data_IF_672756881346
#
_entry.id   IF_672756881346
#
_cell.length_a   1.000
_cell.length_b   1.000
_cell.length_c   1.000
_cell.angle_alpha   90.00
_cell.angle_beta   90.00
_cell.angle_gamma   90.00
#
_symmetry.space_group_name_H-M   'P 1'
#
loop_
_entity.id
_entity.type
_entity.pdbx_description
1 polymer ?
#
# COMPACT_ATOMS: atom_id res chain seq x y z
N UNK A 1 -3.90 -1.45 19.65
CA UNK A 1 -4.31 -2.99 19.71
C UNK A 1 -3.55 -3.78 20.19
N UNK A 2 -4.44 -5.12 20.51
CA UNK A 2 -2.95 -5.55 20.49
C UNK A 2 -2.47 -6.49 19.36
N UNK A 3 -1.32 -6.96 19.02
CA UNK A 3 -1.12 -7.78 17.69
C UNK A 3 -1.05 -9.63 18.04
N UNK A 4 -2.13 -9.69 17.12
CA UNK A 4 -2.59 -11.19 16.85
C UNK A 4 -1.16 -12.43 17.17
N UNK A 5 -1.05 -13.30 17.32
CA UNK A 5 -0.31 -13.94 17.29
C UNK A 5 -0.54 -15.56 16.63
N UNK A 6 0.54 -15.74 15.76
CA UNK A 6 0.50 -17.85 15.00
C UNK A 6 0.50 -18.57 16.27
N UNK A 7 -0.67 -19.23 16.60
CA UNK A 7 -0.28 -20.25 17.11
C UNK A 7 0.47 -21.46 16.84
N UNK A 8 0.89 -22.39 17.55
CA UNK A 8 1.79 -23.62 16.74
C UNK A 8 0.92 -24.53 16.01
N UNK A 9 -0.54 -24.36 16.73
CA UNK A 9 -1.29 -25.36 16.03
C UNK A 9 -1.63 -24.89 14.84
N UNK A 10 -1.74 -23.38 14.57
CA UNK A 10 -1.92 -22.91 13.26
C UNK A 10 -1.09 -23.31 12.19
N UNK A 11 0.28 -23.20 13.04
CA UNK A 11 1.65 -23.44 11.85
C UNK A 11 1.25 -24.84 11.15
N UNK A 12 1.20 -25.68 12.30
CA UNK A 12 0.84 -26.69 12.12
C UNK A 12 0.03 -27.15 10.76
N UNK A 13 -1.01 -26.70 10.83
CA UNK A 13 -2.15 -27.23 9.51
C UNK A 13 -1.87 -25.77 8.72
N UNK A 14 -0.88 -24.83 8.58
CA UNK A 14 -0.77 -24.19 7.45
C UNK A 14 0.06 -25.43 6.88
N UNK A 15 1.39 -25.36 7.29
CA UNK A 15 2.34 -26.32 6.48
C UNK A 15 1.90 -27.78 5.99
N UNK A 16 0.85 -28.16 6.94
CA UNK A 16 -0.23 -29.72 6.13
C UNK A 16 -0.72 -29.22 5.07
N UNK A 17 -1.84 -27.95 4.79
CA UNK A 17 -2.31 -28.15 3.90
C UNK A 17 -1.51 -27.30 2.46
N UNK A 18 -0.39 -26.97 2.88
CA UNK A 18 0.42 -26.26 1.75
C UNK A 18 1.63 -27.86 1.55
N UNK A 19 1.54 -28.87 1.62
CA UNK A 19 2.20 -30.30 1.56
C UNK A 19 3.44 -30.12 2.39
N UNK A 20 3.95 -29.73 3.30
CA UNK A 20 4.74 -29.55 3.88
C UNK A 20 5.33 -30.72 5.02
N UNK A 21 4.37 -31.72 5.31
CA UNK A 21 4.41 -32.73 5.94
C UNK A 21 4.12 -32.02 7.75
N UNK A 22 4.63 -33.41 7.99
CA UNK A 22 4.73 -33.61 9.47
C UNK A 22 5.96 -32.50 9.95
N UNK A 23 5.67 -31.59 11.28
CA UNK A 23 6.98 -30.79 12.03
C UNK A 23 7.84 -31.98 12.00
N UNK A 24 8.72 -31.64 12.62
CA UNK A 24 10.64 -32.37 12.81
C UNK A 24 10.63 -32.00 14.02
N UNK A 25 10.59 -30.63 13.77
CA UNK A 25 11.53 -29.67 15.55
C UNK A 25 10.26 -28.71 15.92
N UNK A 26 9.31 -29.18 16.81
CA UNK A 26 8.10 -28.49 17.65
C UNK A 26 9.12 -27.16 18.52
N UNK A 27 10.14 -27.73 18.84
CA UNK A 27 11.26 -26.51 19.66
C UNK A 27 11.82 -25.12 18.65
N UNK A 28 12.07 -25.47 17.95
CA UNK A 28 12.69 -24.75 16.43
C UNK A 28 11.27 -24.00 16.23
N UNK A 29 10.17 -24.58 15.84
CA UNK A 29 9.48 -23.77 14.91
C UNK A 29 8.12 -22.74 16.26
N UNK A 30 8.49 -23.15 17.84
CA UNK A 30 7.92 -22.64 18.76
C UNK A 30 9.04 -20.69 18.92
N UNK A 31 10.21 -21.53 18.71
CA UNK A 31 11.49 -20.40 18.70
C UNK A 31 11.38 -19.76 17.71
N UNK A 32 10.86 -19.65 16.53
CA UNK A 32 10.40 -18.70 15.11
C UNK A 32 9.28 -17.74 15.41
N UNK A 33 7.89 -18.27 16.25
CA UNK A 33 6.92 -18.11 16.73
C UNK A 33 7.19 -17.18 17.09
N UNK A 34 7.88 -17.32 18.65
CA UNK A 34 8.06 -15.93 19.36
C UNK A 34 9.57 -15.17 19.05
N UNK A 35 10.10 -15.11 17.83
CA UNK A 35 11.24 -14.18 17.91
C UNK A 35 10.73 -12.88 17.27
N UNK A 36 9.17 -12.61 16.26
CA UNK A 36 8.78 -10.84 16.17
C UNK A 36 8.39 -10.60 17.28
N UNK A 37 8.10 -11.17 18.82
CA UNK A 37 8.04 -10.48 20.04
C UNK A 37 8.89 -10.30 20.99
N UNK A 38 9.84 -10.43 20.39
CA UNK A 38 11.56 -10.46 21.42
C UNK A 38 11.85 -8.57 21.34
N UNK A 39 12.26 -8.54 22.22
CA UNK A 39 13.24 -7.54 22.66
C UNK A 39 13.83 -7.42 23.98
N UNK A 40 14.42 -5.96 24.30
CA UNK A 40 15.23 -5.68 25.59
C UNK A 40 14.33 -4.80 26.53
N UNK A 41 14.73 -4.01 27.30
CA UNK A 41 14.30 -3.40 28.05
C UNK A 41 13.37 -1.90 27.25
N UNK A 42 14.66 -1.21 26.27
CA UNK A 42 14.16 -0.71 25.67
C UNK A 42 12.91 -0.53 24.53
N UNK A 43 12.71 -1.47 24.14
CA UNK A 43 11.59 -1.71 22.58
C UNK A 43 11.92 -3.29 22.32
N UNK A 44 11.22 -3.30 21.34
CA UNK A 44 10.71 -4.62 20.69
C UNK A 44 11.87 -4.79 19.21
N UNK A 45 12.72 -5.98 19.17
CA UNK A 45 13.63 -5.78 18.15
C UNK A 45 13.06 -5.81 16.62
N UNK A 46 11.06 -6.44 16.44
CA UNK A 46 10.57 -5.57 15.50
C UNK A 46 9.24 -5.48 15.59
N UNK A 47 9.48 -3.42 15.64
CA UNK A 47 8.61 -2.44 16.15
C UNK A 47 7.01 -2.71 15.02
N UNK A 48 7.14 -2.75 13.75
CA UNK A 48 6.24 -2.99 12.97
C UNK A 48 5.55 -4.27 12.85
N UNK A 49 4.25 -4.47 12.02
CA UNK A 49 3.79 -5.96 11.37
C UNK A 49 4.48 -6.40 10.25
N UNK A 50 5.03 -5.49 9.54
CA UNK A 50 5.67 -5.85 8.08
C UNK A 50 7.75 -6.58 9.40
N UNK A 51 7.97 -5.91 9.94
CA UNK A 51 9.01 -6.31 10.54
C UNK A 51 9.11 -8.03 11.15
N UNK A 52 7.42 -8.08 11.63
CA UNK A 52 7.23 -9.19 12.41
C UNK A 52 6.64 -10.55 11.16
N UNK A 53 6.34 -9.83 10.12
CA UNK A 53 6.26 -10.89 9.42
C UNK A 53 7.11 -11.57 8.50
N UNK A 54 8.19 -10.40 8.14
CA UNK A 54 9.69 -10.95 7.89
C UNK A 54 10.21 -11.60 8.88
N UNK A 55 10.20 -11.72 9.88
CA UNK A 55 11.15 -12.21 10.77
C UNK A 55 10.37 -13.96 10.48
N UNK A 56 9.18 -14.02 10.79
CA UNK A 56 8.82 -15.17 10.63
C UNK A 56 8.72 -15.98 9.25
N UNK A 57 9.08 -14.97 8.14
CA UNK A 57 9.49 -15.60 6.56
C UNK A 57 10.70 -15.82 6.28
N UNK A 58 11.55 -15.29 7.19
CA UNK A 58 12.80 -15.46 6.81
C UNK A 58 13.06 -16.60 8.26
N UNK A 59 12.18 -17.14 9.10
CA UNK A 59 12.46 -17.91 10.59
C UNK A 59 12.37 -19.60 9.21
N UNK A 60 11.25 -19.64 9.02
CA UNK A 60 10.69 -20.64 8.47
C UNK A 60 11.28 -20.72 6.74
N UNK A 61 11.59 -19.70 6.09
CA UNK A 61 12.28 -20.25 4.91
C UNK A 61 13.54 -20.87 4.96
N UNK A 62 14.47 -20.06 5.88
CA UNK A 62 16.20 -20.50 6.09
C UNK A 62 15.78 -21.58 7.16
N UNK A 63 15.06 -22.60 7.75
CA UNK A 63 15.51 -23.84 8.35
C UNK A 63 14.23 -24.82 7.56
N UNK A 64 14.66 -25.88 8.30
CA UNK A 64 13.95 -27.06 7.36
C UNK A 64 12.86 -27.98 8.94
N UNK A 65 11.92 -27.03 9.40
CA UNK A 65 11.32 -27.52 10.67
C UNK A 65 10.19 -28.58 10.20
N UNK A 66 9.91 -28.84 8.96
CA UNK A 66 9.40 -29.75 8.54
C UNK A 66 9.62 -30.94 7.83
N UNK A 67 8.90 -31.92 7.35
CA UNK A 67 9.58 -32.53 6.24
C UNK A 67 9.65 -32.48 5.01
N UNK A 68 8.53 -31.07 4.11
CA UNK A 68 8.72 -30.28 2.96
C UNK A 68 8.37 -29.29 3.35
N UNK A 69 8.29 -28.23 1.89
CA UNK A 69 7.55 -27.08 1.88
C UNK A 69 7.92 -26.59 2.60
N UNK A 70 9.10 -26.09 3.67
CA UNK A 70 9.10 -25.32 4.59
C UNK A 70 9.15 -23.67 4.02
N UNK A 71 9.34 -23.63 2.78
CA UNK A 71 9.35 -22.02 2.27
C UNK A 71 8.14 -22.01 1.38
N UNK A 72 7.09 -22.52 1.39
CA UNK A 72 5.66 -22.22 1.41
C UNK A 72 4.87 -22.20 1.88
N UNK A 73 4.82 -22.84 3.74
CA UNK A 73 4.94 -22.98 4.67
C UNK A 73 4.94 -21.17 5.32
N UNK A 74 6.49 -20.96 5.09
CA UNK A 74 7.06 -19.62 5.40
C UNK A 74 6.00 -18.10 5.08
N UNK A 75 5.84 -18.30 3.43
CA UNK A 75 5.09 -17.65 2.99
C UNK A 75 3.39 -17.50 3.36
N UNK A 76 2.68 -18.72 3.42
CA UNK A 76 1.42 -18.50 3.79
C UNK A 76 1.25 -18.18 5.69
N UNK A 77 2.34 -18.64 6.54
CA UNK A 77 2.20 -18.10 7.66
C UNK A 77 2.65 -16.60 7.71
N UNK A 78 3.94 -15.98 7.32
CA UNK A 78 3.56 -14.44 6.34
C UNK A 78 2.30 -13.79 6.31
N UNK A 79 1.68 -14.02 5.22
CA UNK A 79 0.39 -13.48 5.18
C UNK A 79 -0.59 -13.71 5.43
N UNK A 80 -0.22 -15.22 6.45
CA UNK A 80 -1.87 -15.07 7.66
C UNK A 80 -1.21 -14.21 8.86
N UNK A 81 -0.09 -14.01 9.30
CA UNK A 81 -0.01 -13.35 10.45
C UNK A 81 -0.45 -11.84 9.92
N UNK A 82 -0.15 -11.39 8.56
CA UNK A 82 -0.51 -9.76 8.40
C UNK A 82 -2.30 -9.77 8.10
N UNK A 83 -2.96 -10.66 7.49
CA UNK A 83 -4.31 -10.98 7.44
C UNK A 83 -4.80 -10.59 9.21
N UNK A 84 -4.28 -12.33 9.93
CA UNK A 84 -4.84 -11.70 11.05
C UNK A 84 -4.68 -10.42 12.03
N UNK A 85 -3.82 -9.09 11.50
CA UNK A 85 -3.62 -8.31 12.02
C UNK A 85 -4.20 -6.85 11.12
N UNK A 86 -4.72 -7.76 10.63
CA UNK A 86 -5.87 -6.41 10.01
C UNK A 86 -5.24 -5.57 8.19
N UNK A 87 -3.94 -6.32 7.94
CA UNK A 87 -3.58 -6.34 6.76
C UNK A 87 -3.95 -7.25 5.37
N UNK A 88 -4.74 -6.33 4.22
CA UNK A 88 -5.72 -7.45 3.21
C UNK A 88 -4.31 -7.94 2.57
N UNK A 89 -4.68 -8.81 1.79
CA UNK A 89 -3.83 -9.92 1.13
C UNK A 89 -3.21 -9.10 0.48
N UNK A 90 -1.34 -9.23 0.47
CA UNK A 90 -0.83 -8.82 -0.70
C UNK A 90 -1.19 -9.02 -1.95
N UNK A 91 -1.20 -8.07 -3.02
CA UNK A 91 -1.53 -8.70 -4.74
C UNK A 91 -0.10 -9.06 -5.16
N UNK A 92 0.77 -10.06 -4.67
CA UNK A 92 2.06 -10.18 -5.46
C UNK A 92 1.38 -11.39 -6.14
N UNK A 93 2.29 -11.43 -7.48
CA UNK A 93 2.12 -12.65 -8.87
C UNK A 93 3.39 -13.54 -8.27
N UNK A 94 2.56 -15.12 -8.40
CA UNK A 94 3.74 -15.89 -8.16
C UNK A 94 5.41 -15.90 -8.33
N UNK A 95 5.64 -15.63 -9.35
CA UNK A 95 7.01 -15.59 -9.85
C UNK A 95 7.30 -14.62 -9.08
N UNK A 96 6.93 -13.27 -8.69
CA UNK A 96 7.83 -12.20 -7.40
C UNK A 96 7.78 -13.14 -5.92
N UNK A 97 6.89 -13.75 -5.52
CA UNK A 97 6.75 -14.54 -4.57
C UNK A 97 8.05 -15.40 -4.47
N UNK A 98 8.11 -15.81 -5.26
CA UNK A 98 9.20 -17.49 -5.60
C UNK A 98 10.54 -16.99 -5.69
N UNK A 99 10.94 -15.46 -6.27
CA UNK A 99 12.25 -14.92 -6.05
C UNK A 99 12.76 -14.47 -5.12
N UNK A 100 11.31 -13.82 -4.16
CA UNK A 100 11.70 -13.40 -2.43
C UNK A 100 11.89 -14.60 -2.00
N UNK A 101 11.24 -15.68 -1.80
CA UNK A 101 11.06 -17.07 -1.55
C UNK A 101 12.57 -17.63 -1.55
N UNK A 102 13.23 -17.88 -2.59
CA UNK A 102 14.74 -18.19 -3.00
C UNK A 102 16.22 -17.50 -3.22
N UNK A 103 15.55 -16.13 -3.18
CA UNK A 103 16.81 -15.05 -2.05
C UNK A 103 16.48 -15.39 -0.51
N UNK A 104 15.52 -15.25 0.03
CA UNK A 104 15.25 -16.27 1.50
C UNK A 104 15.93 -17.02 1.86
N UNK A 105 15.84 -17.88 1.55
CA UNK A 105 16.00 -19.19 1.89
C UNK A 105 17.62 -19.17 1.22
N UNK A 106 18.18 -18.50 0.27
CA UNK A 106 19.34 -18.71 0.09
C UNK A 106 20.08 -17.58 1.34
N UNK A 107 19.20 -17.48 1.90
CA UNK A 107 20.08 -15.75 3.40
C UNK A 107 20.49 -15.39 2.52
N UNK A 108 20.52 -14.69 1.22
CA UNK A 108 21.05 -13.27 0.54
C UNK A 108 20.11 -12.12 0.88
N UNK A 109 18.63 -12.36 2.12
CA UNK A 109 18.43 -10.82 2.02
C UNK A 109 17.86 -11.18 3.76
N UNK A 110 18.22 -9.67 4.34
CA UNK A 110 17.87 -9.78 5.70
C UNK A 110 16.80 -9.41 6.06
N UNK A 111 16.50 -9.55 7.49
CA UNK A 111 14.89 -9.14 8.00
C UNK A 111 14.33 -8.02 7.49
N UNK A 112 15.47 -6.71 7.49
CA UNK A 112 14.96 -5.24 7.23
C UNK A 112 14.47 -5.64 5.53
N UNK A 113 15.13 -6.07 4.40
CA UNK A 113 14.50 -6.00 3.44
C UNK A 113 13.62 -6.66 3.20
N UNK A 114 13.65 -7.75 3.76
CA UNK A 114 12.20 -8.82 3.62
C UNK A 114 11.27 -7.47 4.15
N UNK A 115 11.05 -6.83 5.05
CA UNK A 115 10.23 -6.35 5.79
C UNK A 115 10.14 -5.41 5.04
N UNK A 116 10.90 -4.20 3.88
CA UNK A 116 10.52 -3.55 2.95
C UNK A 116 9.86 -3.98 1.90
N UNK A 117 10.38 -5.17 1.34
CA UNK A 117 9.73 -5.75 0.41
C UNK A 117 8.00 -6.13 0.77
N UNK A 118 7.70 -6.57 2.06
CA UNK A 118 6.45 -6.84 2.04
C UNK A 118 5.49 -5.30 2.35
N UNK A 119 6.23 -4.53 2.75
CA UNK A 119 5.81 -3.52 3.12
C UNK A 119 5.00 -2.56 1.60
N UNK A 120 6.07 -2.66 0.80
CA UNK A 120 6.25 -2.40 -0.67
C UNK A 120 4.94 -3.27 -1.58
N UNK A 121 4.79 -3.92 -1.06
CA UNK A 121 3.65 -4.87 -2.05
C UNK A 121 2.56 -4.44 -1.21
N UNK A 122 2.36 -4.05 0.04
CA UNK A 122 1.50 -3.61 1.13
C UNK A 122 0.76 -2.40 0.54
N UNK A 123 1.55 -1.52 0.15
CA UNK A 123 1.56 -0.44 -0.65
C UNK A 123 0.94 -0.65 -1.89
N UNK A 124 1.03 -1.36 -2.27
CA UNK A 124 -0.66 -1.55 -3.66
C UNK A 124 -1.73 -1.94 -2.89
N UNK A 125 -2.16 -1.06 -2.12
CA UNK A 125 -3.62 -0.86 -2.11
C UNK A 125 -4.09 0.09 -3.24
N UNK A 126 -5.34 -0.68 -4.07
CA UNK A 126 -5.87 0.07 -5.30
C UNK A 126 -6.92 0.13 -3.95
N UNK A 127 -7.01 1.89 -3.99
CA UNK A 127 -8.28 2.61 -3.81
C UNK A 127 -9.31 2.45 -4.60
N UNK A 128 -10.30 2.12 -5.09
CA UNK A 128 -11.44 1.48 -5.95
C UNK A 128 -11.00 1.79 -7.48
N UNK A 129 -9.78 0.42 -8.19
CA UNK A 129 -9.31 0.85 -9.21
C UNK A 129 -9.92 0.15 -10.42
N UNK A 130 -10.44 0.43 -10.93
CA UNK A 130 -11.17 0.24 -12.39
C UNK A 130 -10.18 -0.18 -13.52
N UNK A 131 -9.79 0.41 -13.76
CA UNK A 131 -8.26 0.91 -15.45
C UNK A 131 -7.54 -0.23 -14.93
N UNK A 132 -7.42 -1.50 -15.24
CA UNK A 132 -6.12 -2.42 -15.12
C UNK A 132 -4.37 -2.02 -15.11
N UNK A 133 -4.68 -0.83 -16.33
CA UNK A 133 -3.14 -0.20 -15.84
C UNK A 133 -2.93 0.62 -14.73
N UNK A 134 -3.39 0.94 -13.86
CA UNK A 134 -3.36 1.72 -13.05
C UNK A 134 -3.17 0.86 -11.66
N UNK A 135 -1.39 1.42 -11.29
CA UNK A 135 -1.04 0.31 -9.93
C UNK A 135 -1.75 0.74 -8.93
N UNK A 136 -1.64 2.26 -8.44
CA UNK A 136 -2.23 2.54 -7.24
C UNK A 136 -2.60 4.18 -7.41
N UNK A 137 -3.31 4.82 -6.88
CA UNK A 137 -3.64 6.35 -6.34
C UNK A 137 -3.54 6.45 -5.11
N UNK A 138 -2.97 7.74 -4.71
CA UNK A 138 -2.96 8.35 -3.61
C UNK A 138 -3.28 9.41 -3.55
N UNK A 139 -3.45 10.08 -2.31
CA UNK A 139 -3.48 11.67 -2.36
C UNK A 139 -2.45 11.80 -1.34
N UNK A 140 -2.10 13.23 -1.41
CA UNK A 140 -0.89 13.43 -0.22
C UNK A 140 -0.70 14.78 -0.31
N UNK A 141 -0.15 15.69 1.00
CA UNK A 141 0.13 16.85 0.99
C UNK A 141 0.88 17.61 0.12
N UNK A 142 1.98 16.59 -0.59
CA UNK A 142 2.44 17.49 -1.83
C UNK A 142 3.43 16.21 -1.64
N UNK A 143 4.00 16.28 -3.32
CA UNK A 143 5.29 15.20 -4.00
C UNK A 143 6.10 15.69 -4.93
N UNK A 144 7.46 15.49 -4.73
CA UNK A 144 8.26 15.84 -5.78
C UNK A 144 9.02 14.59 -6.38
N UNK A 145 9.16 14.72 -7.77
CA UNK A 145 10.26 13.86 -8.15
C UNK A 145 11.74 14.25 -8.39
N UNK A 146 12.59 13.38 -8.59
CA UNK A 146 14.01 13.44 -8.83
C UNK A 146 13.96 13.95 -10.65
N UNK A 147 14.91 14.31 -11.02
CA UNK A 147 14.94 15.02 -12.55
C UNK A 147 14.55 13.96 -13.30
N UNK A 148 14.70 12.99 -13.16
CA UNK A 148 14.69 11.62 -14.32
C UNK A 148 13.08 10.80 -13.96
N UNK A 149 12.30 11.84 -12.96
CA UNK A 149 11.00 11.11 -13.10
C UNK A 149 10.51 9.49 -12.37
N UNK A 150 11.66 9.05 -12.63
CA UNK A 150 11.35 7.65 -12.28
C UNK A 150 11.88 7.64 -10.25
N UNK A 151 11.54 8.22 -10.03
CA UNK A 151 11.95 8.27 -8.11
C UNK A 151 10.64 9.41 -7.69
N UNK A 152 9.56 8.81 -6.80
CA UNK A 152 8.66 10.15 -6.47
C UNK A 152 8.79 10.13 -4.80
N UNK A 153 9.62 11.35 -4.32
CA UNK A 153 9.22 11.73 -2.63
C UNK A 153 7.85 12.58 -2.41
N UNK A 154 7.26 11.99 -1.38
CA UNK A 154 5.76 12.40 -1.31
C UNK A 154 5.61 12.85 0.46
N UNK A 155 4.95 13.90 1.14
CA UNK A 155 4.61 13.97 2.28
C UNK A 155 3.10 14.07 2.70
N UNK A 156 2.74 12.91 3.89
CA UNK A 156 1.13 13.02 4.19
C UNK A 156 0.78 12.11 3.31
N UNK A 157 1.56 11.32 2.69
CA UNK A 157 1.12 10.11 1.95
C UNK A 157 -0.48 9.47 2.41
N UNK A 158 -1.47 9.02 1.43
CA UNK A 158 -2.62 8.27 1.67
C UNK A 158 -3.40 9.34 2.84
N UNK A 159 -3.78 10.91 2.66
CA UNK A 159 -4.43 11.91 3.38
C UNK A 159 -5.85 10.92 3.27
N UNK A 160 -6.76 10.20 3.70
CA UNK A 160 -8.24 9.84 4.07
C UNK A 160 -9.03 11.19 4.25
N UNK A 161 -8.16 12.22 4.99
CA UNK A 161 -9.02 13.45 5.31
C UNK A 161 -8.51 14.72 5.90
N UNK A 162 -8.73 15.65 6.22
CA UNK A 162 -8.63 17.22 6.51
C UNK A 162 -9.27 17.67 7.70
N UNK A 163 -8.87 18.08 9.31
CA UNK A 163 -9.48 18.43 9.68
C UNK A 163 -9.34 19.84 9.97
N UNK A 164 -9.95 20.83 10.39
CA UNK A 164 -9.66 22.44 10.49
C UNK A 164 -10.74 22.57 12.18
N UNK A 165 -9.64 22.90 12.70
CA UNK A 165 -10.19 24.15 14.63
C UNK A 165 -11.61 24.69 13.86
N UNK A 166 -12.60 24.71 14.12
CA UNK A 166 -13.80 25.93 14.18
C UNK A 166 -14.14 26.35 12.67
N UNK A 167 -14.26 25.59 12.39
CA UNK A 167 -14.29 25.88 10.59
C UNK A 167 -16.07 26.81 10.76
N UNK A 168 -15.90 27.51 10.00
CA UNK A 168 -17.08 28.88 10.28
C UNK A 168 -18.00 29.13 8.60
N UNK A 169 -17.38 28.27 7.77
CA UNK A 169 -18.31 27.95 6.29
C UNK A 169 -16.84 29.03 5.52
N UNK A 170 -15.92 29.82 6.11
CA UNK A 170 -15.28 30.58 4.89
C UNK A 170 -14.12 29.40 4.31
N UNK A 171 -14.40 29.52 3.04
CA UNK A 171 -13.63 28.94 2.22
C UNK A 171 -12.01 28.82 2.39
N UNK A 172 -11.53 27.28 2.07
CA UNK A 172 -10.58 27.18 3.12
C UNK A 172 -10.05 25.89 0.95
N UNK A 173 -8.82 26.65 0.51
CA UNK A 173 -7.93 25.92 -0.20
C UNK A 173 -7.15 24.83 0.48
N UNK A 174 -7.07 23.91 0.26
CA UNK A 174 -5.96 22.72 0.37
C UNK A 174 -5.09 22.45 -1.23
N UNK A 175 -3.45 22.62 -0.92
CA UNK A 175 -2.63 22.54 -1.98
C UNK A 175 -2.65 20.57 -1.67
N UNK A 176 -3.23 19.90 -2.56
CA UNK A 176 -2.95 18.45 -2.41
C UNK A 176 -2.47 17.67 -3.81
N UNK A 177 -1.76 16.73 -3.68
CA UNK A 177 -1.05 15.91 -4.52
C UNK A 177 -1.51 14.41 -4.71
N UNK A 178 -2.40 14.54 -6.49
CA UNK A 178 -2.59 13.07 -6.68
C UNK A 178 -1.88 11.95 -7.46
N UNK A 179 -0.96 11.54 -6.93
CA UNK A 179 0.22 10.60 -7.14
C UNK A 179 -0.33 9.37 -7.20
N UNK A 180 0.02 8.61 -9.21
CA UNK A 180 -0.55 7.44 -9.33
C UNK A 180 0.75 6.90 -10.38
N UNK A 181 0.71 5.33 -10.51
CA UNK A 181 1.57 4.54 -11.40
C UNK A 181 0.65 4.19 -12.81
N UNK A 182 1.29 4.50 -13.86
CA UNK A 182 -0.08 3.79 -15.07
C UNK A 182 1.36 2.76 -15.58
N UNK A 183 0.63 1.96 -15.84
CA UNK A 183 1.32 0.64 -16.84
C UNK A 183 0.42 0.53 -17.92
N UNK A 184 1.32 1.13 -19.02
CA UNK A 184 1.51 1.25 -20.60
C UNK A 184 1.69 0.02 -20.84
N UNK A 185 0.18 -0.45 -21.72
CA UNK A 185 0.46 -2.38 -22.41
C UNK A 185 1.29 -1.80 -24.18
N UNK A 186 1.24 -3.30 -24.53
CA UNK A 186 1.56 -2.87 -26.17
C UNK A 186 0.40 -2.04 -27.20
N UNK A 187 -0.84 -1.99 -26.51
CA UNK A 187 -2.40 -1.67 -27.34
C UNK A 187 -2.24 0.38 -27.38
N UNK A 188 -1.47 0.44 -26.26
CA UNK A 188 -0.98 1.72 -25.81
C UNK A 188 -0.32 2.51 -27.08
N UNK A 189 0.73 1.61 -28.04
CA UNK A 189 2.24 2.33 -28.25
C UNK A 189 1.79 3.36 -29.45
N UNK A 190 2.08 4.46 -29.38
CA UNK A 190 2.00 5.82 -30.24
C UNK A 190 0.54 6.69 -29.92
N UNK A 191 -0.39 5.85 -28.74
CA UNK A 191 -1.33 6.81 -28.87
C UNK A 191 -1.09 8.13 -27.71
N UNK A 192 -1.92 9.11 -27.90
CA UNK A 192 -1.55 10.04 -26.40
C UNK A 192 -3.19 10.21 -25.69
N UNK A 193 -2.27 9.75 -24.63
CA UNK A 193 -3.63 9.11 -23.78
C UNK A 193 -3.69 10.58 -22.74
N UNK A 194 -5.28 11.12 -22.42
CA UNK A 194 -5.06 12.18 -21.48
C UNK A 194 -5.38 11.32 -19.87
N UNK A 195 -4.62 11.71 -18.74
CA UNK A 195 -4.62 11.69 -17.48
C UNK A 195 -5.45 12.86 -16.71
N UNK A 196 -6.48 12.39 -16.66
CA UNK A 196 -7.35 13.52 -15.47
C UNK A 196 -7.07 13.38 -14.13
N UNK A 197 -7.02 14.09 -12.93
CA UNK A 197 -7.35 13.90 -11.70
C UNK A 197 -8.35 15.09 -11.40
N UNK A 198 -8.92 14.31 -10.41
CA UNK A 198 -10.46 15.63 -10.23
C UNK A 198 -10.48 15.02 -8.74
N UNK A 199 -11.25 16.31 -7.36
CA UNK A 199 -12.10 16.06 -6.80
C UNK A 199 -13.57 16.80 -6.95
N UNK A 200 -14.56 15.22 -6.73
CA UNK A 200 -15.16 16.17 -6.53
C UNK A 200 -16.55 16.03 -5.22
N UNK A 201 -17.48 16.72 -5.00
CA UNK A 201 -18.16 16.67 -3.73
C UNK A 201 -19.10 15.17 -3.68
N UNK A 202 -19.18 14.04 -2.85
CA UNK A 202 -19.56 12.70 -2.95
C UNK A 202 -21.28 12.82 -2.79
N UNK A 203 -22.01 12.45 -3.88
CA UNK A 203 -23.42 13.02 -4.27
C UNK A 203 -23.94 11.57 -3.95
N UNK A 204 -24.67 11.20 -2.63
CA UNK A 204 -25.43 9.84 -2.77
C UNK A 204 -26.05 9.73 -3.68
N UNK A 205 -26.86 10.32 -4.58
CA UNK A 205 -27.76 10.06 -5.47
C UNK A 205 -27.58 10.89 -6.92
N UNK A 206 -27.99 10.07 -8.23
CA UNK A 206 -27.68 10.15 -9.24
C UNK A 206 -27.83 11.62 -9.55
N UNK A 207 -27.12 12.87 -9.50
CA UNK A 207 -26.87 14.10 -9.71
C UNK A 207 -25.69 14.38 -10.60
N UNK A 208 -26.02 15.96 -11.09
CA UNK A 208 -24.74 16.42 -11.49
C UNK A 208 -23.43 16.36 -10.24
N UNK A 209 -22.33 15.79 -10.58
CA UNK A 209 -21.17 16.14 -9.73
C UNK A 209 -20.77 17.45 -9.54
N UNK A 210 -20.67 17.97 -8.60
CA UNK A 210 -19.75 18.93 -8.63
C UNK A 210 -18.23 19.10 -8.56
N UNK A 211 -17.80 19.63 -9.38
CA UNK A 211 -15.76 19.45 -9.46
C UNK A 211 -15.57 20.91 -8.35
N UNK A 212 -14.88 19.87 -7.10
CA UNK A 212 -14.14 21.22 -6.47
C UNK A 212 -12.62 21.85 -7.17
N UNK A 213 -11.97 20.93 -7.76
CA UNK A 213 -10.40 20.93 -8.37
C UNK A 213 -10.27 19.65 -9.49
N UNK A 214 -9.53 20.29 -10.59
CA UNK A 214 -9.56 19.70 -11.86
C UNK A 214 -8.13 19.64 -12.24
N UNK A 215 -7.34 18.58 -12.58
CA UNK A 215 -5.71 19.18 -13.53
C UNK A 215 -5.72 17.78 -14.33
N UNK A 216 -4.95 18.18 -15.05
CA UNK A 216 -4.96 16.83 -16.74
C UNK A 216 -3.65 17.02 -16.82
N UNK A 217 -2.62 15.85 -17.64
CA UNK A 217 -1.81 15.89 -18.71
C UNK A 217 -2.43 14.89 -19.72
N UNK A 218 -2.77 16.38 -20.58
CA UNK A 218 -3.08 16.51 -22.38
C UNK A 218 -2.91 15.22 -23.08
N UNK A 219 -1.60 14.92 -22.78
CA UNK A 219 -0.66 14.13 -23.91
C UNK A 219 0.56 13.35 -22.65
N UNK A 220 0.26 12.27 -22.38
CA UNK A 220 1.10 11.18 -21.80
C UNK A 220 1.51 10.35 -22.59
N UNK A 221 2.99 10.33 -23.36
CA UNK A 221 3.34 9.62 -24.04
C UNK A 221 3.66 8.48 -23.12
N UNK A 222 3.56 6.86 -24.18
CA UNK A 222 4.00 5.54 -23.87
C UNK A 222 5.03 5.60 -24.53
N UNK A 223 6.46 4.91 -22.93
CA UNK A 223 7.70 5.64 -23.60
C UNK A 223 8.28 3.52 -23.17
N UNK A 224 8.61 3.01 -24.16
CA UNK A 224 9.23 1.84 -24.41
C UNK A 224 10.89 1.77 -23.33
N UNK A 225 11.09 1.15 -23.27
CA UNK A 225 12.47 0.86 -22.09
C UNK A 225 13.72 0.84 -22.91
N UNK A 226 14.83 1.44 -23.13
CA UNK A 226 15.69 1.98 -23.96
C UNK A 226 16.64 0.40 -23.39
N UNK A 227 15.86 -0.24 -22.15
CA UNK A 227 17.51 -1.73 -21.52
C UNK A 227 17.44 -2.79 -22.41
N UNK A 228 18.88 -3.30 -22.93
CA UNK A 228 18.98 -3.96 -23.84
C UNK A 228 18.77 -5.45 -23.44
N UNK A 229 17.70 -5.30 -22.41
CA UNK A 229 17.14 -6.98 -21.79
C UNK A 229 15.97 -7.01 -21.70
N UNK A 230 15.11 -5.54 -21.85
CA UNK A 230 13.69 -5.16 -21.41
C UNK A 230 12.96 -4.32 -22.68
N UNK A 231 13.51 -4.49 -23.44
CA UNK A 231 13.21 -4.17 -25.29
C UNK A 231 11.70 -4.05 -25.35
N UNK A 232 10.92 -4.84 -24.87
CA UNK A 232 9.53 -5.10 -24.98
C UNK A 232 8.23 -4.64 -24.01
N UNK A 233 9.14 -4.03 -22.60
CA UNK A 233 8.59 -3.32 -21.58
C UNK A 233 8.62 -1.59 -21.96
N UNK A 234 7.13 -1.39 -21.63
CA UNK A 234 7.25 0.11 -21.15
C UNK A 234 7.30 0.71 -20.22
N UNK A 235 7.83 1.78 -19.60
CA UNK A 235 8.33 1.93 -18.60
C UNK A 235 6.87 2.43 -18.03
N UNK A 236 6.34 2.39 -16.84
CA UNK A 236 5.44 2.78 -16.40
C UNK A 236 5.46 4.48 -16.04
N UNK A 237 4.27 4.94 -16.28
CA UNK A 237 4.39 6.28 -15.82
C UNK A 237 4.06 6.78 -14.49
N UNK A 238 4.65 7.27 -13.53
CA UNK A 238 4.76 8.12 -12.20
C UNK A 238 4.08 9.15 -12.30
N UNK A 239 2.98 9.54 -12.18
CA UNK A 239 2.34 10.30 -12.74
C UNK A 239 1.42 11.60 -11.22
N UNK A 240 2.16 12.88 -11.21
CA UNK A 240 1.65 13.75 -10.01
C UNK A 240 0.80 14.91 -10.32
N UNK A 241 -0.42 15.24 -10.03
CA UNK A 241 -1.27 16.12 -10.19
C UNK A 241 -1.85 17.03 -8.72
N UNK A 242 -1.26 18.17 -8.79
CA UNK A 242 -1.61 19.05 -8.18
C UNK A 242 -2.96 19.67 -8.08
N UNK A 243 -3.85 19.75 -7.18
CA UNK A 243 -5.44 20.32 -7.34
C UNK A 243 -5.16 21.23 -5.93
N UNK A 244 -6.19 22.28 -6.03
CA UNK A 244 -6.37 23.48 -5.37
C UNK A 244 -7.85 23.55 -4.83
N UNK A 245 -8.67 22.60 -4.21
CA UNK A 245 -9.87 22.53 -4.08
C UNK A 245 -10.31 23.69 -3.06
N UNK A 246 -10.98 24.09 -2.96
CA UNK A 246 -12.17 25.22 -2.40
C UNK A 246 -12.64 24.17 -1.41
N UNK A 247 -12.65 24.07 -0.16
CA UNK A 247 -13.31 23.66 0.74
C UNK A 247 -14.77 24.44 1.56
N UNK A 248 -15.39 24.77 1.54
CA UNK A 248 -16.71 25.65 1.75
C UNK A 248 -17.89 24.97 3.10
N UNK A 249 -17.87 23.63 3.20
CA UNK A 249 -18.52 22.46 3.74
C UNK A 249 -17.64 21.13 4.50
N UNK A 250 -18.18 21.20 5.58
CA UNK A 250 -17.86 19.63 5.66
C UNK A 250 -18.61 18.49 5.30
N UNK A 251 -17.91 17.47 4.85
CA UNK A 251 -18.25 16.40 4.53
C UNK A 251 -17.77 15.65 3.48
N UNK A 252 -17.91 14.77 3.29
CA UNK A 252 -17.15 13.36 2.10
C UNK A 252 -17.10 13.96 0.61
N UNK A 253 -15.93 13.47 0.42
CA UNK A 253 -15.50 14.08 -0.99
C UNK A 253 -14.54 12.50 -1.81
N UNK A 254 -14.95 12.64 -3.11
CA UNK A 254 -14.05 12.12 -3.96
C UNK A 254 -13.06 12.55 -4.71
N UNK A 255 -11.94 12.34 -4.69
CA UNK A 255 -10.85 11.99 -5.90
C UNK A 255 -10.97 10.97 -6.67
N UNK A 256 -11.08 11.57 -7.86
CA UNK A 256 -10.73 10.43 -9.28
C UNK A 256 -10.06 10.66 -10.02
N UNK A 257 -9.59 9.97 -10.49
CA UNK A 257 -8.50 9.44 -11.41
C UNK A 257 -9.42 8.85 -12.74
N UNK A 258 -8.96 9.86 -14.05
CA UNK A 258 -9.70 9.18 -15.51
C UNK A 258 -8.54 9.08 -16.41
N UNK A 259 -8.92 8.17 -17.32
CA UNK A 259 -8.01 8.07 -18.57
C UNK A 259 -8.56 8.01 -19.36
N UNK A 260 -8.27 9.28 -20.21
CA UNK A 260 -9.42 9.25 -21.70
C UNK A 260 -10.62 9.34 -21.15
N UNK A 261 -10.68 10.30 -20.46
CA UNK A 261 -12.49 10.18 -19.86
C UNK A 261 -13.02 9.42 -18.89
N UNK A 262 -12.70 8.42 -19.39
CA UNK A 262 -13.30 7.09 -18.19
C UNK A 262 -12.87 7.61 -17.02
N UNK A 263 -13.54 6.64 -15.74
CA UNK A 263 -13.11 6.74 -14.70
C UNK A 263 -12.38 5.15 -14.22
N UNK A 264 -11.11 5.66 -13.83
CA UNK A 264 -9.64 4.65 -13.76
C UNK A 264 -9.76 4.10 -12.57
N UNK A 265 -9.61 5.38 -11.13
CA UNK A 265 -9.44 5.03 -10.17
C UNK A 265 -10.32 6.13 -9.13
N UNK A 266 -10.96 5.89 -8.07
CA UNK A 266 -11.18 6.38 -6.96
C UNK A 266 -11.05 6.69 -5.32
N UNK A 267 -10.92 7.71 -4.91
CA UNK A 267 -10.66 7.23 -2.98
C UNK A 267 -11.43 8.50 -2.71
N UNK A 268 -12.16 8.60 -1.46
CA UNK A 268 -12.82 9.22 -0.11
C UNK A 268 -11.55 9.97 0.71
N UNK A 269 -12.44 11.52 -0.07
CA UNK A 269 -11.25 12.12 1.28
C UNK A 269 -12.43 13.26 2.46
N UNK A 270 -12.27 13.17 3.89
CA UNK A 270 -13.40 14.10 4.30
C UNK A 270 -12.95 15.22 4.86
N UNK A 271 -13.21 16.26 4.81
CA UNK A 271 -12.96 17.47 5.38
C UNK A 271 -13.92 17.67 6.40
N UNK A 272 -12.95 17.67 7.60
CA UNK A 272 -14.05 17.67 9.01
C UNK A 272 -13.68 18.96 9.39
N UNK A 273 -14.87 19.10 10.63
CA UNK A 273 -14.34 20.11 11.66
C UNK A 273 -14.25 19.40 13.18
N UNK A 274 -13.25 20.52 13.96
CA UNK A 274 -14.05 20.36 15.44
C UNK A 274 -14.24 21.30 16.54
N UNK A 275 -15.03 21.28 17.08
CA UNK A 275 -14.66 22.74 18.31
C UNK A 275 -13.96 22.60 19.35
N UNK A 276 -13.13 23.86 19.31
CA UNK A 276 -11.96 24.26 20.32
C UNK A 276 -12.58 24.10 21.51
N UNK A 277 -14.08 24.03 22.08
CA UNK A 277 -14.50 23.21 23.45
C UNK A 277 -14.41 22.11 23.83
N UNK A 278 -14.03 20.82 23.07
CA UNK A 278 -14.25 19.63 23.11
C UNK A 278 -12.82 19.46 24.20
N UNK A 279 -11.54 19.94 24.08
CA UNK A 279 -10.74 19.94 24.79
C UNK A 279 -10.46 20.50 26.02
N UNK A 280 -11.24 21.20 26.86
CA UNK A 280 -11.51 21.26 28.37
C UNK A 280 -12.17 20.48 28.95
N UNK A 281 -12.27 18.98 28.55
CA UNK A 281 -12.51 18.13 29.61
C UNK A 281 -11.88 17.64 30.56
N UNK A 282 -12.01 17.21 31.50
CA UNK A 282 -11.15 17.27 32.76
C UNK A 282 -10.01 15.93 32.52
N UNK A 283 -9.13 16.11 32.21
CA UNK A 283 -7.82 15.06 32.21
C UNK A 283 -7.69 14.08 33.61
N UNK A 284 -8.42 13.19 33.70
CA UNK A 284 -8.94 12.64 35.20
C UNK A 284 -7.65 11.97 36.04
N UNK A 285 -7.50 12.62 37.02
CA UNK A 285 -6.67 12.62 38.05
C UNK A 285 -5.95 11.35 38.18
#
# INVERSE_FOLDING_TARGET
MTTRRISLEAARQIALQVGGGAMTDEGGVRGILARPFSGHIDGEFFPTLWDKAAALLHGFATTQYFEDGNKRTAWVISQTFLRLNGVRPLPVAPIHSEVLMLATAANALEVSHISEWLFSESGVRFDDVYDGRVEFMFLAAGAEHDESGATLSAWGLGLAGYVLPDFDGTAVTLRLAVCTRIHWTTEDDGVDHEVTARIVEHVEQAGTETILASNSYSQMPVIQSGHQYQKSERIPALVRMYLEPEFVKVGSYEVQLLIDGELAATKTFAFNAWESQDLDGPIGE
#
